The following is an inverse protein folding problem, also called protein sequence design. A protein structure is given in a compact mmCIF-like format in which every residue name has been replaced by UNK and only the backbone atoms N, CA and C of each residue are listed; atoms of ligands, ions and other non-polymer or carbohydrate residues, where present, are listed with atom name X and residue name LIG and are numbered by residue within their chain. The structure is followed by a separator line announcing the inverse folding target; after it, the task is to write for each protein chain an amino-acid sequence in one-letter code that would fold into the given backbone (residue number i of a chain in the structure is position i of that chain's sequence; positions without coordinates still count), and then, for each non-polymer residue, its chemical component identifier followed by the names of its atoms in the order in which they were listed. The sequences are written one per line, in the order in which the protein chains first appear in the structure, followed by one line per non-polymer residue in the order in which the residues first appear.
data_IF_381485463500
#
_entry.id   IF_381485463500
#
_cell.length_a   1.000
_cell.length_b   1.000
_cell.length_c   1.000
_cell.angle_alpha   90.00
_cell.angle_beta   90.00
_cell.angle_gamma   90.00
#
_symmetry.space_group_name_H-M   'P 1'
#
loop_
_entity.id
_entity.type
_entity.pdbx_description
1 polymer ?
#
# COMPACT_ATOMS: atom_id res chain seq x y z
N UNK A 1 -14.11 -17.79 -7.21
CA UNK A 1 -14.91 -16.11 -7.38
C UNK A 1 -14.28 -15.58 -8.13
N UNK A 2 -12.43 -15.38 -8.41
CA UNK A 2 -11.79 -14.65 -9.65
C UNK A 2 -12.33 -15.23 -10.93
N UNK A 3 -12.04 -16.33 -11.04
CA UNK A 3 -11.82 -17.34 -12.24
C UNK A 3 -13.58 -17.28 -12.63
N UNK A 4 -14.46 -17.10 -11.93
CA UNK A 4 -15.95 -16.93 -12.72
C UNK A 4 -16.55 -15.41 -12.89
N UNK A 5 -15.13 -14.51 -12.54
CA UNK A 5 -16.15 -13.04 -12.70
C UNK A 5 -15.19 -12.29 -13.93
N UNK A 6 -14.04 -13.31 -14.28
CA UNK A 6 -12.48 -12.47 -14.90
C UNK A 6 -13.46 -11.45 -15.87
N UNK A 7 -14.04 -12.01 -16.26
CA UNK A 7 -14.89 -11.52 -17.70
C UNK A 7 -16.25 -10.96 -17.98
N UNK A 8 -16.34 -10.29 -16.80
CA UNK A 8 -17.19 -9.54 -16.53
C UNK A 8 -17.75 -8.15 -17.00
N UNK A 9 -18.36 -7.32 -17.82
CA UNK A 9 -18.48 -6.38 -18.10
C UNK A 9 -19.89 -5.66 -17.51
N UNK A 10 -20.81 -6.42 -17.60
CA UNK A 10 -22.29 -5.55 -17.75
C UNK A 10 -22.84 -6.58 -16.83
N UNK A 11 -23.96 -5.84 -16.33
CA UNK A 11 -24.79 -6.00 -14.93
C UNK A 11 -25.61 -6.72 -15.27
N UNK A 12 -26.16 -7.01 -16.59
CA UNK A 12 -27.28 -8.30 -16.75
C UNK A 12 -26.91 -9.73 -16.99
N UNK A 13 -25.63 -9.72 -16.71
CA UNK A 13 -24.78 -10.84 -17.56
C UNK A 13 -25.00 -12.27 -16.01
N UNK A 14 -25.04 -13.16 -16.42
CA UNK A 14 -25.03 -14.57 -15.28
C UNK A 14 -23.76 -14.55 -14.10
N UNK A 15 -23.25 -14.03 -14.35
CA UNK A 15 -21.96 -13.40 -13.76
C UNK A 15 -22.28 -12.58 -12.42
N UNK A 16 -22.67 -11.45 -12.82
CA UNK A 16 -23.12 -10.45 -12.07
C UNK A 16 -24.31 -11.05 -10.77
N UNK A 17 -25.43 -11.81 -11.00
CA UNK A 17 -25.99 -12.62 -10.03
C UNK A 17 -25.13 -13.98 -9.29
N UNK A 18 -24.22 -14.26 -9.92
CA UNK A 18 -23.43 -15.32 -9.00
C UNK A 18 -22.61 -14.18 -8.54
N UNK A 19 -22.01 -13.01 -8.89
CA UNK A 19 -21.23 -12.15 -7.91
C UNK A 19 -22.13 -11.45 -6.76
N UNK A 20 -23.43 -11.09 -6.51
CA UNK A 20 -24.33 -10.29 -5.96
C UNK A 20 -25.21 -11.12 -5.30
N UNK A 21 -25.59 -12.11 -5.86
CA UNK A 21 -27.15 -12.91 -5.15
C UNK A 21 -26.82 -14.08 -4.34
N UNK A 22 -26.06 -14.95 -4.44
CA UNK A 22 -26.19 -16.45 -4.62
C UNK A 22 -25.31 -16.26 -2.99
N UNK A 23 -25.86 -15.74 -1.99
CA UNK A 23 -24.85 -15.81 -0.63
C UNK A 23 -24.99 -16.92 0.30
N UNK A 24 -26.17 -17.51 -0.09
CA UNK A 24 -26.29 -19.09 0.73
C UNK A 24 -25.00 -20.18 0.52
N UNK A 25 -25.39 -20.01 -1.07
CA UNK A 25 -24.04 -21.15 -1.58
C UNK A 25 -23.13 -20.91 -1.56
N UNK A 26 -22.47 -19.61 -1.45
CA UNK A 26 -21.21 -18.88 -0.87
C UNK A 26 -20.97 -19.30 0.64
N UNK A 27 -21.70 -19.19 1.18
CA UNK A 27 -21.52 -19.30 2.57
C UNK A 27 -20.82 -20.95 2.66
N UNK A 28 -21.77 -21.88 2.13
CA UNK A 28 -21.76 -23.02 2.46
C UNK A 28 -20.42 -23.37 1.68
N UNK A 29 -19.85 -23.04 0.37
CA UNK A 29 -18.57 -23.43 -0.20
C UNK A 29 -17.69 -22.87 0.71
N UNK A 30 -17.27 -21.93 0.78
CA UNK A 30 -16.73 -21.44 2.08
C UNK A 30 -16.62 -22.05 3.63
N UNK A 31 -17.59 -22.70 3.77
CA UNK A 31 -17.24 -23.79 5.03
C UNK A 31 -16.69 -24.98 4.46
N UNK A 32 -17.45 -25.79 3.39
CA UNK A 32 -16.77 -26.76 2.64
C UNK A 32 -15.23 -26.59 2.59
N UNK A 33 -14.56 -25.46 1.61
CA UNK A 33 -13.47 -25.11 1.45
C UNK A 33 -12.39 -24.82 2.57
N UNK A 34 -12.86 -24.14 4.00
CA UNK A 34 -12.37 -24.42 5.21
C UNK A 34 -12.30 -25.94 6.37
N UNK A 35 -13.06 -26.53 5.39
CA UNK A 35 -13.31 -27.54 6.07
C UNK A 35 -12.09 -28.92 5.70
N UNK A 36 -12.14 -28.38 4.25
CA UNK A 36 -11.01 -29.19 3.22
C UNK A 36 -9.40 -29.15 3.48
N UNK A 37 -9.20 -27.83 4.00
CA UNK A 37 -8.15 -27.37 4.37
C UNK A 37 -7.43 -28.01 5.33
N UNK A 38 -7.89 -28.70 6.26
CA UNK A 38 -7.34 -29.46 7.57
C UNK A 38 -7.00 -30.73 6.91
N UNK A 39 -7.69 -31.44 5.76
CA UNK A 39 -7.19 -32.53 5.17
C UNK A 39 -6.17 -32.50 4.09
N UNK A 40 -5.14 -31.21 3.53
CA UNK A 40 -4.32 -31.34 2.98
C UNK A 40 -3.03 -31.48 3.46
N UNK A 41 -2.23 -32.28 2.59
CA UNK A 41 -1.02 -32.76 3.50
C UNK A 41 -0.04 -31.55 3.64
N UNK A 42 0.90 -31.49 4.42
CA UNK A 42 2.27 -30.91 4.52
C UNK A 42 2.57 -30.19 3.28
N UNK A 43 2.89 -31.17 2.51
CA UNK A 43 3.74 -30.46 1.55
C UNK A 43 3.07 -29.18 0.03
N UNK A 44 1.72 -29.95 0.10
CA UNK A 44 1.11 -28.84 -0.25
C UNK A 44 0.44 -27.33 0.56
N UNK A 45 0.63 -27.38 1.70
CA UNK A 45 0.98 -26.33 2.53
C UNK A 45 2.30 -25.04 2.64
N UNK A 46 3.43 -26.10 2.02
CA UNK A 46 4.46 -25.53 2.03
C UNK A 46 4.35 -24.87 0.73
N UNK A 47 4.44 -25.57 -0.16
CA UNK A 47 4.21 -24.98 -2.00
C UNK A 47 3.64 -23.76 -1.89
N UNK A 48 2.56 -23.78 -1.62
CA UNK A 48 1.65 -22.70 -1.06
C UNK A 48 1.30 -21.58 0.11
N UNK A 49 2.53 -21.75 0.68
CA UNK A 49 3.10 -20.68 0.93
C UNK A 49 4.11 -19.99 0.40
N UNK A 50 5.17 -20.29 -0.32
CA UNK A 50 5.56 -20.04 -1.47
C UNK A 50 4.84 -19.21 -2.12
N UNK A 51 3.95 -19.16 -2.80
CA UNK A 51 2.79 -19.26 -3.86
C UNK A 51 2.07 -17.65 -2.80
N UNK A 52 1.99 -18.05 -1.21
CA UNK A 52 1.35 -16.63 -0.79
C UNK A 52 2.27 -15.66 -0.42
N UNK A 53 3.99 -15.88 -0.29
CA UNK A 53 4.45 -14.89 -0.24
C UNK A 53 5.11 -14.51 -1.48
N UNK A 54 4.55 -14.51 -2.65
CA UNK A 54 5.10 -13.86 -3.88
C UNK A 54 3.51 -12.89 -4.03
N UNK A 55 2.44 -13.61 -3.68
CA UNK A 55 1.01 -13.08 -3.97
C UNK A 55 0.87 -12.07 -2.89
N UNK A 56 1.66 -11.94 -1.30
CA UNK A 56 1.43 -11.01 -0.79
C UNK A 56 2.45 -10.22 -0.96
N UNK A 57 4.07 -10.42 -1.42
CA UNK A 57 4.55 -9.13 -2.24
C UNK A 57 3.77 -8.29 -3.57
N UNK A 58 2.97 -8.78 -4.63
CA UNK A 58 2.32 -8.34 -5.29
C UNK A 58 1.11 -7.40 -4.38
N UNK A 59 0.23 -8.11 -3.43
CA UNK A 59 -0.40 -7.31 -2.82
C UNK A 59 0.01 -6.05 -2.07
N UNK A 60 1.48 -6.03 -1.33
CA UNK A 60 1.54 -4.44 -0.94
C UNK A 60 1.98 -4.14 -1.95
N UNK A 61 2.77 -4.06 -3.22
CA UNK A 61 2.53 -3.31 -4.07
C UNK A 61 1.55 -2.70 -4.96
N UNK A 62 0.48 -3.16 -5.35
CA UNK A 62 -1.12 -3.33 -5.29
C UNK A 62 -1.25 -1.96 -4.39
N UNK A 63 -1.28 -2.25 -3.09
CA UNK A 63 -1.22 -1.81 -2.08
C UNK A 63 -0.87 -0.27 -1.73
N UNK A 64 0.53 0.17 -2.40
CA UNK A 64 1.23 0.58 -2.15
C UNK A 64 0.78 1.77 -3.47
N UNK A 65 0.29 1.52 -4.22
CA UNK A 65 -0.17 2.48 -6.08
C UNK A 65 -1.33 2.64 -5.32
N UNK A 66 -2.59 1.94 -4.69
CA UNK A 66 -4.17 2.92 -4.54
C UNK A 66 -3.69 3.95 -3.14
N UNK A 67 -2.26 3.34 -1.97
CA UNK A 67 -2.64 4.66 -1.50
C UNK A 67 -1.45 5.89 -1.91
N UNK A 68 -0.72 6.12 -2.77
CA UNK A 68 -0.28 6.98 -3.58
C UNK A 68 -1.49 7.64 -4.38
N UNK A 69 -1.80 6.98 -5.34
CA UNK A 69 -3.32 7.10 -5.87
C UNK A 69 -4.40 8.39 -4.95
N UNK A 70 -4.89 7.42 -3.99
CA UNK A 70 -5.52 8.96 -2.36
C UNK A 70 -5.37 9.54 -2.37
N UNK A 71 -3.62 9.22 -2.14
CA UNK A 71 -2.71 10.77 -1.08
C UNK A 71 -2.52 11.36 -2.45
N UNK A 72 -2.57 11.28 -3.85
CA UNK A 72 -3.43 12.47 -4.83
C UNK A 72 -4.36 13.03 -4.71
N UNK A 73 -5.44 12.13 -4.89
CA UNK A 73 -6.74 12.54 -4.83
C UNK A 73 -7.15 13.52 -3.59
N UNK A 74 -6.22 12.90 -2.42
CA UNK A 74 -6.39 13.75 -1.33
C UNK A 74 -5.86 15.40 -1.51
N UNK A 75 -4.72 15.08 -2.17
CA UNK A 75 -4.18 16.62 -2.52
C UNK A 75 -4.88 17.35 -3.18
N UNK A 76 -5.86 16.88 -4.21
CA UNK A 76 -6.29 17.59 -5.37
C UNK A 76 -7.92 18.12 -5.06
N UNK A 77 -8.09 17.00 -3.61
CA UNK A 77 -9.77 17.38 -3.08
C UNK A 77 -9.57 18.64 -2.40
N UNK A 78 -8.46 18.53 -1.30
CA UNK A 78 -8.00 19.80 -0.72
C UNK A 78 -7.71 20.93 -1.58
N UNK A 79 -6.65 20.99 -2.01
CA UNK A 79 -5.91 22.02 -3.14
C UNK A 79 -6.45 22.00 -4.39
N UNK A 80 -7.60 22.49 -5.29
CA UNK A 80 -7.97 22.13 -6.43
C UNK A 80 -7.77 23.31 -7.08
N UNK A 81 -7.28 23.00 -8.75
CA UNK A 81 -6.39 23.94 -8.94
C UNK A 81 -7.56 25.46 -9.68
N UNK A 82 -8.64 25.70 -9.76
CA UNK A 82 -9.71 26.44 -9.55
C UNK A 82 -8.84 27.43 -8.22
N UNK A 83 -8.39 28.41 -7.89
CA UNK A 83 -7.88 28.97 -6.78
C UNK A 83 -9.22 30.17 -6.00
N UNK A 84 -9.79 30.33 -4.92
CA UNK A 84 -9.48 30.68 -3.64
C UNK A 84 -7.88 30.76 -2.88
N UNK A 85 -7.89 32.42 -2.42
CA UNK A 85 -6.52 32.21 -1.39
C UNK A 85 -6.86 31.48 -0.48
N UNK A 86 -8.05 30.94 0.12
CA UNK A 86 -8.37 30.41 1.15
C UNK A 86 -8.09 29.13 1.38
N UNK A 87 -8.06 28.19 0.10
CA UNK A 87 -7.68 26.81 -0.30
C UNK A 87 -6.27 26.66 -0.36
N UNK A 88 -5.61 27.89 -1.19
CA UNK A 88 -4.05 27.62 -0.89
C UNK A 88 -3.35 27.64 0.67
N UNK A 89 -4.69 28.45 1.63
CA UNK A 89 -3.79 28.37 2.88
C UNK A 89 -4.10 27.37 3.61
N UNK A 90 -5.22 26.71 3.17
CA UNK A 90 -5.43 25.63 4.32
C UNK A 90 -4.48 24.21 3.89
N UNK A 91 -4.26 24.26 2.47
CA UNK A 91 -3.48 23.23 2.07
C UNK A 91 -1.48 23.36 3.10
N UNK A 92 -1.57 24.43 2.74
CA UNK A 92 -0.20 24.70 3.21
C UNK A 92 -0.30 24.81 4.92
N UNK A 93 -1.31 24.98 5.98
CA UNK A 93 -1.23 24.99 6.91
C UNK A 93 -1.28 23.20 7.53
N UNK A 94 -2.01 22.32 6.59
CA UNK A 94 -2.02 20.94 6.49
C UNK A 94 -0.95 20.38 6.10
N UNK A 95 0.27 20.84 5.08
CA UNK A 95 1.14 20.15 4.73
C UNK A 95 2.12 20.46 6.19
N UNK A 96 2.10 21.71 6.68
CA UNK A 96 2.77 21.63 7.80
C UNK A 96 2.89 21.02 8.90
N UNK A 97 1.30 20.37 9.50
CA UNK A 97 0.93 19.92 10.35
C UNK A 97 1.67 18.01 9.88
N UNK A 98 1.22 17.70 8.58
CA UNK A 98 2.23 16.45 8.39
C UNK A 98 3.59 16.29 8.47
N UNK A 99 3.99 17.51 8.03
CA UNK A 99 5.85 17.25 8.47
C UNK A 99 5.98 17.49 9.83
N UNK A 100 5.58 18.45 10.37
CA UNK A 100 5.70 17.96 11.95
C UNK A 100 5.31 16.93 12.51
N UNK A 101 4.49 16.14 12.61
CA UNK A 101 3.62 15.14 12.76
C UNK A 101 5.09 13.77 12.29
N UNK A 102 5.51 14.14 11.00
CA UNK A 102 6.96 13.31 10.55
C UNK A 102 7.88 13.51 11.36
N UNK A 103 8.05 14.52 11.57
CA UNK A 103 9.80 14.96 12.47
C UNK A 103 9.34 14.54 13.66
N UNK A 104 8.15 14.71 14.44
CA UNK A 104 8.05 14.01 15.69
C UNK A 104 7.91 12.58 15.66
N UNK A 105 7.21 12.25 14.96
CA UNK A 105 7.63 10.43 14.88
C UNK A 105 8.89 9.88 14.72
N UNK A 106 10.06 10.60 13.67
CA UNK A 106 11.42 10.51 13.88
C UNK A 106 11.86 10.37 14.76
N UNK A 107 11.74 11.43 16.09
CA UNK A 107 12.23 11.69 17.40
C UNK A 107 11.82 11.21 18.04
N UNK A 108 10.31 10.53 18.08
CA UNK A 108 9.89 9.32 19.21
C UNK A 108 10.76 8.31 18.74
N UNK A 109 11.09 7.67 17.36
CA UNK A 109 11.76 6.36 17.38
C UNK A 109 12.92 6.09 17.05
N UNK A 110 14.11 7.57 17.38
CA UNK A 110 15.11 8.13 17.84
C UNK A 110 15.49 7.25 19.35
N UNK A 111 14.42 8.15 19.99
CA UNK A 111 14.79 7.98 21.77
C UNK A 111 13.75 6.67 22.24
N UNK A 112 12.74 6.27 21.03
CA UNK A 112 13.39 4.62 22.21
C UNK A 112 13.67 3.34 21.34
N UNK A 113 13.73 3.69 20.34
CA UNK A 113 14.41 2.58 19.32
C UNK A 113 16.10 2.60 18.89
N UNK A 114 16.79 3.96 19.03
CA UNK A 114 17.96 4.38 18.63
C UNK A 114 18.86 4.91 19.59
N UNK A 115 18.43 4.83 20.86
CA UNK A 115 19.17 5.67 21.98
C UNK A 115 20.26 4.57 22.87
N UNK A 116 20.53 3.41 22.33
CA UNK A 116 21.64 3.02 22.33
C UNK A 116 22.56 2.43 21.32
N UNK A 117 24.03 2.63 20.73
CA UNK A 117 24.80 2.31 19.90
C UNK A 117 24.89 0.65 19.73
N UNK A 118 24.38 -0.25 20.42
CA UNK A 118 24.12 -1.31 20.16
C UNK A 118 22.93 -1.82 19.30
N UNK A 119 22.41 -0.45 18.86
CA UNK A 119 20.67 -0.88 18.13
C UNK A 119 21.35 0.05 16.56
N UNK A 120 22.71 -0.17 15.77
CA UNK A 120 22.88 0.32 14.54
C UNK A 120 22.21 0.36 13.78
N UNK A 121 21.27 -1.35 13.66
CA UNK A 121 20.22 -0.92 12.58
C UNK A 121 18.97 -0.66 12.38
N UNK A 122 18.30 -0.61 13.52
CA UNK A 122 17.61 0.58 13.82
C UNK A 122 17.81 1.87 13.91
N UNK A 123 18.70 2.62 13.82
CA UNK A 123 19.59 4.03 13.62
C UNK A 123 19.37 3.54 12.42
N UNK A 124 20.27 2.88 11.52
CA UNK A 124 20.33 2.67 9.83
C UNK A 124 18.82 2.91 9.11
N UNK A 125 17.89 2.16 10.13
CA UNK A 125 16.67 2.18 9.10
C UNK A 125 16.11 3.63 9.22
N UNK A 126 16.09 4.31 10.57
CA UNK A 126 15.35 5.82 10.66
C UNK A 126 16.13 6.84 9.75
N UNK A 127 17.63 6.95 9.72
CA UNK A 127 18.33 7.67 9.25
C UNK A 127 18.18 7.46 8.14
N UNK A 128 18.01 6.63 7.04
CA UNK A 128 17.54 6.46 5.92
C UNK A 128 15.65 6.92 5.75
N UNK A 129 15.41 6.44 6.59
CA UNK A 129 14.16 7.34 6.35
C UNK A 129 13.71 9.11 5.88
N UNK A 130 14.95 9.36 6.87
CA UNK A 130 15.02 10.81 7.21
C UNK A 130 15.77 11.26 5.49
N UNK A 131 16.64 10.61 5.09
CA UNK A 131 17.00 10.95 4.27
C UNK A 131 16.04 10.72 2.93
N UNK A 132 15.05 9.70 3.19
CA UNK A 132 13.61 9.67 1.76
C UNK A 132 13.32 10.66 2.08
N UNK A 133 12.85 11.46 3.46
CA UNK A 133 11.41 12.93 3.20
C UNK A 133 12.49 13.89 2.95
N UNK A 134 13.62 13.99 2.92
CA UNK A 134 14.53 14.91 2.61
C UNK A 134 14.82 14.71 0.88
N UNK A 135 14.61 14.03 0.32
CA UNK A 135 14.62 13.81 -1.46
C UNK A 135 13.47 13.82 -1.36
N UNK A 136 12.56 13.64 -0.91
CA UNK A 136 10.74 13.89 -1.07
C UNK A 136 10.71 14.95 -1.54
N UNK A 137 10.63 15.81 -0.23
CA UNK A 137 10.95 17.43 -0.10
C UNK A 137 11.32 18.21 -0.94
N UNK A 138 12.82 17.84 -1.59
CA UNK A 138 13.69 18.59 -2.25
C UNK A 138 12.90 18.28 -4.24
N UNK A 139 12.45 17.25 -4.19
CA UNK A 139 11.80 16.83 -5.47
C UNK A 139 10.26 17.75 -5.72
N UNK A 140 9.67 17.69 -4.56
CA UNK A 140 8.48 17.85 -4.66
C UNK A 140 8.44 19.46 -4.92
N UNK A 141 9.18 20.49 -4.11
CA UNK A 141 9.75 21.75 -4.72
C UNK A 141 10.03 22.04 -5.60
N UNK A 142 10.95 20.87 -6.32
CA UNK A 142 11.76 21.43 -7.67
C UNK A 142 10.58 22.11 -8.76
N UNK A 143 11.38 23.34 -9.71
CA UNK A 143 10.53 24.27 -9.92
C UNK A 143 9.50 23.41 -11.45
N UNK A 144 10.26 22.29 -11.80
CA UNK A 144 9.95 21.57 -13.38
C UNK A 144 8.64 20.88 -13.06
N UNK A 145 8.43 20.41 -11.43
CA UNK A 145 7.30 19.54 -11.10
C UNK A 145 5.88 20.31 -11.18
N UNK A 146 4.70 19.73 -11.85
CA UNK A 146 3.46 20.19 -12.93
C UNK A 146 2.94 20.72 -11.36
N UNK A 147 2.81 20.23 -10.48
CA UNK A 147 1.97 19.83 -9.27
C UNK A 147 2.81 20.05 -8.48
N UNK A 148 3.20 21.29 -8.24
CA UNK A 148 3.75 21.62 -6.47
C UNK A 148 3.02 21.15 -5.31
N UNK A 149 3.13 20.47 -4.99
CA UNK A 149 2.19 19.77 -3.83
C UNK A 149 3.02 19.34 -2.84
N UNK A 150 3.15 20.28 -1.49
CA UNK A 150 3.80 19.85 -0.62
C UNK A 150 3.01 19.33 0.55
N UNK A 151 1.71 19.42 0.53
CA UNK A 151 1.04 18.91 1.01
C UNK A 151 1.02 17.25 0.88
N UNK A 152 0.82 16.49 -0.17
CA UNK A 152 1.01 15.18 -0.93
C UNK A 152 2.39 14.70 -0.40
N UNK A 153 2.84 15.66 -0.66
CA UNK A 153 4.41 14.98 0.29
C UNK A 153 4.57 15.04 1.16
N UNK A 154 4.11 15.72 2.41
CA UNK A 154 3.83 15.95 3.74
C UNK A 154 2.89 14.84 4.07
N UNK A 155 1.90 14.10 3.42
CA UNK A 155 1.48 12.83 3.68
C UNK A 155 2.20 11.71 3.13
N UNK A 156 3.02 12.09 1.98
CA UNK A 156 3.77 10.63 2.28
C UNK A 156 4.89 10.39 3.38
N UNK A 157 5.29 11.31 3.90
CA UNK A 157 6.72 11.61 4.56
C UNK A 157 6.36 10.86 5.89
N UNK A 158 4.42 11.32 6.03
CA UNK A 158 3.99 10.30 7.17
C UNK A 158 3.55 9.10 7.46
N UNK A 159 3.56 8.74 6.18
CA UNK A 159 3.67 7.15 5.58
C UNK A 159 4.74 6.52 6.05
N UNK A 160 5.55 6.79 5.04
CA UNK A 160 6.88 6.33 5.52
C UNK A 160 7.59 6.43 6.52
N UNK A 161 7.48 7.67 7.42
CA UNK A 161 7.80 7.21 8.94
C UNK A 161 6.93 5.84 9.54
N UNK A 162 5.40 6.02 9.59
CA UNK A 162 4.94 5.27 9.88
C UNK A 162 5.25 3.38 9.45
N UNK A 163 5.65 3.22 7.74
CA UNK A 163 6.05 2.28 7.40
C UNK A 163 7.34 1.87 8.67
N UNK A 164 8.17 3.13 9.07
CA UNK A 164 9.50 2.48 9.36
C UNK A 164 9.37 2.36 10.61
N UNK A 165 8.12 2.94 11.13
CA UNK A 165 7.62 2.57 12.54
C UNK A 165 7.37 0.93 12.71
N UNK A 166 6.53 0.48 11.69
CA UNK A 166 6.21 -0.64 11.58
C UNK A 166 6.95 -1.78 11.81
N UNK A 167 7.79 -1.44 10.93
CA UNK A 167 8.99 -2.08 10.20
C UNK A 167 10.09 -2.73 11.99
N UNK A 168 9.85 -1.81 12.54
CA UNK A 168 10.79 -1.58 13.83
C UNK A 168 9.99 -2.48 15.26
N UNK A 169 9.35 -2.15 15.14
CA UNK A 169 7.95 -3.06 16.22
C UNK A 169 7.71 -4.28 15.58
N UNK A 170 8.38 -4.85 14.67
CA UNK A 170 8.42 -6.24 14.43
C UNK A 170 9.74 -6.84 14.47
N UNK A 171 10.64 -6.35 14.68
CA UNK A 171 11.79 -6.47 14.83
C UNK A 171 11.71 -7.98 16.80
N UNK A 172 12.33 -8.92 16.58
CA UNK A 172 12.45 -9.89 17.20
C UNK A 172 13.10 -9.55 18.93
N UNK A 173 12.13 -10.30 19.79
CA UNK A 173 12.20 -9.83 21.46
C UNK A 173 13.69 -10.07 21.80
N UNK A 174 14.70 -11.01 21.18
CA UNK A 174 15.94 -10.99 21.64
C UNK A 174 16.99 -9.62 21.32
N UNK A 175 16.22 -8.98 20.81
CA UNK A 175 17.14 -7.54 20.39
C UNK A 175 16.83 -6.33 21.24
N UNK A 176 17.08 -6.05 22.46
CA UNK A 176 16.45 -5.37 23.47
C UNK A 176 17.07 -3.75 23.15
N UNK A 177 16.40 -3.33 21.63
CA UNK A 177 16.41 -2.01 21.40
C UNK A 177 15.17 -1.09 21.56
N UNK A 178 14.40 -1.77 22.55
CA UNK A 178 13.09 -0.75 23.29
C UNK A 178 13.18 -0.30 24.30
N UNK A 179 13.19 0.66 24.62
CA UNK A 179 13.27 1.46 25.79
C UNK A 179 12.43 1.53 26.72
N UNK A 180 11.23 0.65 26.53
CA UNK A 180 9.90 0.82 27.06
C UNK A 180 10.19 -0.72 27.73
N UNK A 181 10.15 -1.10 28.97
CA UNK A 181 10.39 -2.18 29.89
C UNK A 181 8.69 -2.79 29.95
N UNK A 182 8.67 -3.81 29.48
CA UNK A 182 7.39 -5.03 29.61
C UNK A 182 6.54 -4.71 30.76
N UNK A 183 5.64 -3.77 31.29
CA UNK A 183 4.93 -3.97 32.11
C UNK A 183 3.67 -4.75 31.99
N UNK A 184 3.27 -5.64 32.06
CA UNK A 184 2.32 -7.33 31.96
C UNK A 184 0.65 -6.66 32.22
N UNK A 185 0.29 -5.92 31.34
CA UNK A 185 -1.41 -5.62 31.34
C UNK A 185 -1.38 -5.88 29.72
N UNK A 186 -0.87 -7.20 28.81
CA UNK A 186 -0.23 -7.05 27.41
C UNK A 186 -1.82 -7.64 26.92
N UNK A 187 -2.52 -8.50 27.50
CA UNK A 187 -3.32 -9.38 26.36
C UNK A 187 -4.48 -8.65 25.85
N UNK A 188 -5.11 -7.60 26.60
CA UNK A 188 -6.26 -6.87 25.97
C UNK A 188 -5.82 -5.86 24.74
N UNK A 189 -4.91 -5.40 24.84
CA UNK A 189 -3.88 -4.31 23.69
C UNK A 189 -3.41 -5.34 22.57
N UNK A 190 -2.89 -6.73 22.91
CA UNK A 190 -2.59 -7.60 21.77
C UNK A 190 -4.28 -7.60 20.76
N UNK A 191 -5.13 -7.81 21.65
CA UNK A 191 -6.21 -8.43 20.85
C UNK A 191 -7.12 -7.68 20.02
N UNK A 192 -7.20 -6.37 21.07
CA UNK A 192 -7.58 -5.16 20.02
C UNK A 192 -6.85 -4.65 19.21
N UNK A 193 -5.06 -4.16 19.27
CA UNK A 193 -4.71 -3.93 17.77
C UNK A 193 -4.12 -4.88 16.92
N UNK A 194 -4.51 -6.27 17.21
CA UNK A 194 -4.83 -7.77 15.98
C UNK A 194 -5.83 -7.37 14.93
N UNK A 195 -7.35 -6.79 16.04
CA UNK A 195 -9.04 -6.59 15.33
C UNK A 195 -8.49 -5.62 14.71
N UNK A 196 -8.00 -4.74 14.54
CA UNK A 196 -7.58 -3.01 14.15
C UNK A 196 -6.55 -3.44 12.51
N UNK A 197 -5.94 -4.50 13.04
CA UNK A 197 -4.86 -4.73 11.71
C UNK A 197 -5.94 -5.44 11.04
N UNK A 198 -6.83 -6.58 11.27
CA UNK A 198 -7.29 -7.03 10.63
C UNK A 198 -8.46 -5.74 9.45
N UNK A 199 -9.14 -5.07 10.75
CA UNK A 199 -9.60 -4.26 10.02
C UNK A 199 -9.22 -3.65 8.83
N UNK A 200 -8.14 -3.20 9.45
CA UNK A 200 -7.22 -1.75 8.07
C UNK A 200 -6.52 -3.14 6.99
N UNK A 201 -6.41 -4.10 6.97
CA UNK A 201 -6.29 -4.83 6.27
C UNK A 201 -7.41 -5.42 5.39
N UNK A 202 -8.35 -5.70 5.64
CA UNK A 202 -9.51 -5.22 5.00
C UNK A 202 -9.86 -4.68 4.32
N UNK A 203 -10.11 -3.30 5.24
CA UNK A 203 -10.73 -1.99 4.31
C UNK A 203 -9.38 -1.78 3.07
N UNK A 204 -8.02 -1.66 3.35
CA UNK A 204 -7.24 -1.72 2.17
C UNK A 204 -7.64 -2.30 1.30
N UNK A 205 -7.68 -4.02 1.52
CA UNK A 205 -8.01 -4.90 0.12
C UNK A 205 -9.59 -4.19 -0.51
N UNK A 206 -10.31 -4.16 0.38
CA UNK A 206 -11.74 -3.79 -0.28
C UNK A 206 -11.42 -2.19 -1.07
N UNK A 207 -11.02 -1.21 -0.68
CA UNK A 207 -10.44 -0.11 -1.17
C UNK A 207 -9.69 -0.12 -2.66
N UNK A 208 -9.11 -1.25 -2.32
CA UNK A 208 -7.61 -1.42 -3.67
C UNK A 208 -8.47 -2.06 -4.65
N UNK A 209 -9.79 -3.00 -4.50
CA UNK A 209 -10.48 -3.61 -4.97
C UNK A 209 -11.32 -3.28 -5.84
N UNK A 210 -11.88 -1.67 -5.05
CA UNK A 210 -12.89 -1.01 -5.94
C UNK A 210 -11.96 0.02 -6.53
N UNK A 211 -10.67 0.41 -6.19
CA UNK A 211 -9.91 1.48 -7.12
C UNK A 211 -9.64 0.75 -8.70
N UNK A 212 -10.45 -0.71 -8.76
CA UNK A 212 -9.84 -1.05 -10.01
C UNK A 212 -9.89 0.23 -11.37
N UNK A 213 -10.99 1.01 -11.23
CA UNK A 213 -11.14 2.20 -11.89
C UNK A 213 -10.02 3.32 -12.57
N UNK A 214 -9.17 3.13 -11.93
CA UNK A 214 -8.00 4.22 -12.01
C UNK A 214 -7.09 3.04 -13.39
N UNK A 215 -7.02 1.71 -13.02
CA UNK A 215 -6.21 0.75 -13.96
C UNK A 215 -7.34 0.26 -14.84
N UNK A 216 -8.14 0.99 -15.14
CA UNK A 216 -9.19 0.54 -15.97
C UNK A 216 -9.42 1.32 -17.51
N UNK A 217 -9.37 2.70 -16.53
CA UNK A 217 -9.41 3.67 -17.19
C UNK A 217 -8.28 4.27 -18.19
N UNK A 218 -7.05 3.91 -17.68
CA UNK A 218 -5.48 3.04 -18.21
C UNK A 218 -5.61 2.69 -20.00
N UNK A 219 -6.42 1.49 -19.69
CA UNK A 219 -6.24 0.80 -20.94
C UNK A 219 -7.40 0.71 -21.23
N UNK A 220 -8.53 1.66 -21.57
CA UNK A 220 -9.90 2.12 -22.21
C UNK A 220 -9.86 3.03 -21.97
N UNK A 221 -8.74 4.40 -22.53
CA UNK A 221 -9.29 5.75 -22.72
C UNK A 221 -10.51 6.27 -23.51
N UNK A 222 -11.00 5.29 -24.58
CA UNK A 222 -11.47 5.77 -25.81
C UNK A 222 -13.12 5.56 -25.80
N UNK A 223 -13.60 4.62 -24.53
CA UNK A 223 -14.82 4.01 -24.76
C UNK A 223 -15.62 4.84 -23.75
N UNK A 224 -16.71 5.18 -24.20
CA UNK A 224 -17.80 5.86 -23.03
C UNK A 224 -18.11 4.88 -22.16
N UNK A 225 -18.39 4.97 -20.81
CA UNK A 225 -18.88 4.24 -19.64
C UNK A 225 -20.90 4.12 -20.15
N UNK A 226 -21.42 2.80 -20.56
CA UNK A 226 -22.87 2.90 -20.36
C UNK A 226 -23.73 2.52 -19.35
N UNK A 227 -24.67 3.22 -19.00
CA UNK A 227 -25.32 2.94 -18.03
C UNK A 227 -25.47 1.24 -17.30
N UNK A 228 -25.50 0.49 -18.38
CA UNK A 228 -25.49 -1.16 -17.91
C UNK A 228 -24.17 -1.58 -17.86
N UNK A 229 -22.87 -0.65 -17.45
CA UNK A 229 -21.66 -1.36 -17.23
C UNK A 229 -21.11 -1.61 -15.61
N UNK A 230 -20.68 -2.19 -15.08
CA UNK A 230 -20.17 -2.93 -13.94
C UNK A 230 -19.46 -1.52 -13.22
N UNK A 231 -19.70 -1.38 -12.36
CA UNK A 231 -19.03 -0.05 -11.18
C UNK A 231 -17.42 -0.16 -10.78
N UNK A 232 -17.36 -1.32 -10.72
CA UNK A 232 -15.61 -2.05 -10.68
C UNK A 232 -15.47 -3.05 -11.54
N UNK A 233 -14.33 -3.74 -11.86
CA UNK A 233 -14.53 -4.77 -12.10
C UNK A 233 -14.26 -5.62 -11.43
N UNK A 234 -14.99 -6.90 -11.63
CA UNK A 234 -15.19 -8.18 -10.38
C UNK A 234 -13.87 -8.98 -10.52
N UNK A 235 -13.84 -9.16 -11.56
CA UNK A 235 -12.33 -10.18 -11.38
C UNK A 235 -10.94 -9.38 -10.82
N UNK A 236 -10.95 -7.96 -10.89
CA UNK A 236 -9.43 -7.66 -10.33
C UNK A 236 -9.87 -7.46 -8.97
N UNK A 237 -11.41 -6.94 -8.33
CA UNK A 237 -11.93 -7.15 -7.19
C UNK A 237 -11.12 -8.23 -6.19
N UNK A 238 -11.75 -9.51 -6.68
CA UNK A 238 -11.39 -11.02 -6.18
C UNK A 238 -10.29 -11.38 -6.16
N UNK A 239 -9.75 -10.84 -7.56
CA UNK A 239 -7.85 -10.85 -7.57
C UNK A 239 -7.32 -10.14 -6.57
N UNK A 240 -7.90 -8.87 -5.99
CA UNK A 240 -6.93 -7.71 -4.90
C UNK A 240 -7.39 -8.70 -3.11
N UNK A 241 -8.40 -9.36 -3.47
CA UNK A 241 -9.04 -10.17 -2.27
C UNK A 241 -8.36 -11.65 -1.82
N UNK A 242 -7.73 -12.33 -3.50
CA UNK A 242 -7.43 -13.18 -3.15
C UNK A 242 -5.60 -12.86 -2.78
N UNK A 243 -5.32 -12.11 -3.01
CA UNK A 243 -3.70 -11.36 -2.71
C UNK A 243 -3.64 -10.92 -1.05
N UNK A 244 -4.84 -10.22 -0.90
CA UNK A 244 -4.93 -10.02 0.41
C UNK A 244 -4.84 -11.11 1.28
N UNK A 245 -5.68 -11.94 1.41
CA UNK A 245 -5.64 -13.26 2.27
C UNK A 245 -4.38 -13.63 2.14
N UNK A 246 -3.30 -13.69 1.26
CA UNK A 246 -2.26 -14.53 1.34
C UNK A 246 -1.42 -13.42 1.99
N UNK A 247 -1.58 -12.05 1.66
CA UNK A 247 -0.70 -11.29 2.42
C UNK A 247 -1.18 -11.45 4.39
N UNK A 248 -2.38 -11.52 4.70
CA UNK A 248 -2.75 -11.89 5.67
C UNK A 248 -2.17 -13.49 6.40
N UNK A 249 -2.15 -14.37 5.65
CA UNK A 249 -1.70 -15.51 5.88
C UNK A 249 -0.03 -15.36 6.14
N UNK A 250 0.74 -14.39 5.54
CA UNK A 250 2.05 -14.15 5.42
C UNK A 250 2.13 -13.45 6.69
N UNK A 251 1.51 -12.85 7.06
CA UNK A 251 1.53 -12.19 8.37
C UNK A 251 1.21 -13.22 10.22
N UNK A 252 0.50 -13.60 9.89
CA UNK A 252 0.54 -14.94 11.08
C UNK A 252 1.45 -15.92 10.94
N UNK A 253 2.46 -16.01 9.84
CA UNK A 253 3.79 -16.93 10.30
C UNK A 253 4.87 -16.08 10.29
N UNK A 254 4.65 -14.27 10.26
CA UNK A 254 5.85 -13.35 10.15
C UNK A 254 6.55 -13.61 9.91
N UNK A 255 6.08 -14.04 7.77
CA UNK A 255 6.84 -14.28 7.13
C UNK A 255 8.12 -15.11 6.95
N UNK A 256 7.79 -16.27 7.78
CA UNK A 256 8.65 -17.60 7.91
C UNK A 256 7.64 -19.01 7.43
N UNK A 257 8.12 -19.77 6.86
CA UNK A 257 7.66 -20.67 6.43
C UNK A 257 8.43 -21.96 7.38
N UNK A 258 9.52 -21.84 7.91
CA UNK A 258 10.41 -22.86 8.20
C UNK A 258 10.13 -22.85 9.89
N UNK A 259 9.90 -21.84 10.51
CA UNK A 259 9.61 -22.24 11.92
C UNK A 259 8.40 -21.83 12.72
N UNK A 260 7.97 -22.73 13.59
CA UNK A 260 6.59 -22.69 14.08
C UNK A 260 6.81 -21.40 15.01
N UNK A 261 5.83 -20.48 14.98
CA UNK A 261 5.92 -19.79 15.54
C UNK A 261 5.24 -19.88 17.42
N UNK A 262 6.34 -19.96 18.45
CA UNK A 262 6.15 -20.84 19.38
C UNK A 262 5.65 -19.71 20.39
N UNK A 263 5.27 -18.49 20.36
CA UNK A 263 4.13 -17.15 21.11
C UNK A 263 3.53 -16.94 19.90
N UNK A 264 1.84 -16.41 20.53
CA UNK A 264 1.45 -16.04 19.72
C UNK A 264 1.55 -14.24 19.22
N UNK A 265 2.34 -13.90 18.52
CA UNK A 265 3.16 -12.69 18.02
C UNK A 265 2.97 -13.01 16.38
N UNK A 266 1.96 -12.13 15.89
CA UNK A 266 1.94 -12.00 14.33
C UNK A 266 2.72 -10.59 14.16
N UNK A 267 3.00 -10.72 12.35
CA UNK A 267 4.17 -9.91 12.10
C UNK A 267 5.46 -9.31 13.10
N UNK A 268 5.70 -10.39 13.62
CA UNK A 268 7.24 -10.44 14.83
C UNK A 268 8.35 -11.77 14.37
N UNK A 269 9.33 -10.52 13.75
CA UNK A 269 10.68 -11.42 13.11
C UNK A 269 11.35 -10.56 12.09
N UNK A 270 12.45 -10.89 11.94
CA UNK A 270 13.37 -10.33 10.86
C UNK A 270 12.85 -10.06 9.44
N UNK A 271 12.50 -11.31 9.20
CA UNK A 271 11.75 -11.09 7.49
C UNK A 271 10.91 -10.39 7.64
N UNK A 272 9.78 -10.32 8.67
CA UNK A 272 8.69 -9.10 8.58
C UNK A 272 9.44 -7.71 8.19
N UNK A 273 10.59 -7.59 9.53
CA UNK A 273 10.83 -6.33 9.59
C UNK A 273 11.17 -6.06 7.62
N UNK A 274 12.29 -7.02 7.26
CA UNK A 274 12.83 -6.44 6.14
C UNK A 274 11.34 -6.36 5.27
N UNK A 275 10.74 -6.84 4.87
CA UNK A 275 9.63 -6.81 3.98
C UNK A 275 9.38 -5.48 4.30
N UNK A 276 8.67 -4.80 5.58
CA UNK A 276 8.30 -3.51 5.73
C UNK A 276 8.79 -2.52 5.45
N UNK A 277 10.64 -2.55 5.67
CA UNK A 277 11.61 -1.90 5.34
C UNK A 277 11.72 -1.91 3.69
N UNK A 278 11.84 -2.71 3.29
CA UNK A 278 11.60 -2.89 1.64
C UNK A 278 10.49 -2.20 1.07
N UNK A 279 9.14 -2.40 1.68
CA UNK A 279 8.27 -1.89 1.19
C UNK A 279 7.98 -0.07 1.18
N UNK A 280 8.74 0.43 2.46
CA UNK A 280 8.92 1.65 2.62
C UNK A 280 9.72 1.98 1.20
N UNK A 281 10.50 1.51 1.06
CA UNK A 281 12.12 2.31 -0.04
C UNK A 281 11.06 1.93 -1.62
N UNK A 282 10.08 1.26 -1.64
CA UNK A 282 9.01 1.08 -3.04
C UNK A 282 8.34 1.92 -2.79
N UNK A 283 7.37 1.87 -1.80
CA UNK A 283 6.78 3.46 -1.41
C UNK A 283 7.33 4.72 -2.01
N UNK A 284 8.52 4.82 -1.19
CA UNK A 284 9.09 5.92 -1.45
C UNK A 284 9.70 6.65 -3.41
N UNK A 285 10.48 4.80 -3.80
CA UNK A 285 10.75 5.29 -4.82
C UNK A 285 9.20 5.16 -6.37
N UNK A 286 8.27 4.75 -5.87
CA UNK A 286 7.29 4.79 -6.93
C UNK A 286 6.52 6.38 -6.67
N UNK A 287 6.17 7.27 -5.80
CA UNK A 287 6.43 7.82 -5.37
C UNK A 287 7.43 9.32 -5.91
N UNK A 288 8.10 9.10 -5.98
CA UNK A 288 9.42 9.90 -6.55
C UNK A 288 9.08 9.76 -8.05
N UNK A 289 9.38 8.45 -8.79
CA UNK A 289 8.66 8.21 -10.36
C UNK A 289 7.68 9.19 -10.41
N UNK A 290 6.41 8.90 -10.32
CA UNK A 290 5.36 10.09 -9.93
C UNK A 290 5.34 11.24 -9.86
N UNK A 291 6.57 11.55 -9.61
CA UNK A 291 6.73 13.35 -9.75
C UNK A 291 7.62 13.54 -11.08
N UNK A 292 8.46 12.76 -10.81
CA UNK A 292 9.10 13.15 -12.09
C UNK A 292 9.38 12.57 -13.49
N UNK A 293 8.34 11.40 -13.88
CA UNK A 293 8.30 10.56 -14.86
C UNK A 293 7.53 11.50 -15.90
N UNK A 294 6.20 12.34 -15.62
CA UNK A 294 5.47 13.47 -16.28
C UNK A 294 6.76 14.81 -16.91
N UNK A 295 7.63 14.83 -16.56
CA UNK A 295 8.96 15.60 -16.82
C UNK A 295 9.80 15.09 -17.74
N UNK A 296 10.59 13.62 -17.72
CA UNK A 296 10.82 13.16 -18.30
C UNK A 296 10.28 12.89 -19.61
N UNK A 297 9.04 12.61 -19.86
CA UNK A 297 8.31 12.31 -21.06
C UNK A 297 8.17 13.57 -21.52
N UNK A 298 7.90 14.67 -20.98
CA UNK A 298 7.85 16.19 -21.40
C UNK A 298 8.92 16.68 -22.24
N UNK A 299 10.09 16.20 -22.09
CA UNK A 299 11.54 16.11 -22.30
C UNK A 299 11.50 15.66 -23.92
N UNK A 300 11.43 14.86 -24.20
CA UNK A 300 11.60 13.48 -24.85
C UNK A 300 10.23 13.94 -26.10
N UNK A 301 9.19 14.79 -25.66
CA UNK A 301 8.26 15.21 -26.98
C UNK A 301 8.84 16.33 -27.27
N UNK A 302 9.92 17.16 -26.42
CA UNK A 302 10.49 18.84 -27.66
C UNK A 302 11.98 18.28 -27.96
N UNK A 303 12.44 17.11 -27.80
CA UNK A 303 13.61 16.35 -28.99
C UNK A 303 13.03 15.68 -30.18
N UNK A 304 11.66 15.47 -30.30
CA UNK A 304 11.49 14.91 -31.62
C UNK A 304 11.35 16.43 -32.21
N UNK A 305 12.32 16.30 -33.69
CA UNK A 305 12.08 17.46 -34.48
C UNK A 305 10.84 17.56 -35.30
N UNK A 306 9.56 17.98 -34.94
CA UNK A 306 8.69 18.83 -35.54
C UNK A 306 9.18 18.48 -37.14
N UNK A 307 8.14 17.87 -37.54
CA UNK A 307 7.98 17.57 -39.12
C UNK A 307 7.83 18.86 -39.39
N UNK A 308 9.20 19.18 -40.38
CA UNK A 308 8.81 20.66 -41.64
C UNK A 308 8.09 20.40 -42.23
N UNK A 309 7.20 21.63 -42.30
CA UNK A 309 5.97 21.86 -43.36
C UNK A 309 6.22 20.85 -44.65
N UNK A 310 7.12 20.80 -45.08
CA UNK A 310 7.51 20.32 -46.74
C UNK A 310 7.23 18.57 -46.28
N UNK A 311 6.62 17.83 -44.98
CA UNK A 311 6.35 16.70 -45.26
C UNK A 311 5.07 15.83 -44.92
N UNK A 312 4.47 16.98 -44.93
CA UNK A 312 3.17 17.17 -44.81
C UNK A 312 2.01 17.25 -46.28
N UNK A 313 3.31 17.60 -47.18
CA UNK A 313 2.57 17.28 -48.90
C UNK A 313 3.19 17.11 -49.58
N UNK A 314 3.47 15.78 -48.92
CA UNK A 314 3.92 14.71 -49.87
C UNK A 314 3.35 13.31 -49.53
#
# INVERSE_FOLDING_TARGET
MFLSTWNTMKLHEAQNSWHSDNWIFKFFLLVIVMVASFFIPQLYIQIYGEIARVGAGIFLGLQLVSVIEFITWWNNYWMPQNQSKQSCSFGLVMSIVFYIGSVCGIAVMYYFYGASTACGLNIFFISWTVILLIVMMVISLHSKVKNRGLLSSGIMASYIVFLCWSAIRSEPSHTKCNAHTQNSHTDWTTILSFLIAIGAIVMATFSTGIDSESFRFEFRKDEAKEEDDIPYSYGFFHLVFSLGAMYFAMLFISWNLSHSTEKWSIDVGWTSTWVKIVNEWFAAAIYLWKLIAPIVRQHRVHEQPQPTAAEVHR
#
